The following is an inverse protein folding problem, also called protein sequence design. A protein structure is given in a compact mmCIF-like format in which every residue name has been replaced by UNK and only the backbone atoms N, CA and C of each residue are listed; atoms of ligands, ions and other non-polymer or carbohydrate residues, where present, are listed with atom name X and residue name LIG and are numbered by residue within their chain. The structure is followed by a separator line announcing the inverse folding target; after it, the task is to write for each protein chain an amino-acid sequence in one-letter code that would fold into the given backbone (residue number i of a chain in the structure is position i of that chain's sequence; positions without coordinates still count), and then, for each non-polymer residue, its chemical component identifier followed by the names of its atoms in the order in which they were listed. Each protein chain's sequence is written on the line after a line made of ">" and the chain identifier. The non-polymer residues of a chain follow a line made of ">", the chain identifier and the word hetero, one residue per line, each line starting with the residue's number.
data_IF_895235170914
#
_entry.id   IF_895235170914
#
_cell.length_a   1.000
_cell.length_b   1.000
_cell.length_c   1.000
_cell.angle_alpha   90.00
_cell.angle_beta   90.00
_cell.angle_gamma   90.00
#
_symmetry.space_group_name_H-M   'P 1'
#
loop_
_entity.id
_entity.type
_entity.pdbx_description
1 polymer ?
#
# COMPACT_ATOMS: atom_id res chain seq x y z
N UNK A 1 46.12 -34.20 -17.43
CA UNK A 1 46.55 -32.53 -16.54
C UNK A 1 46.83 -33.24 -15.34
N UNK A 2 48.12 -33.42 -14.34
CA UNK A 2 48.44 -34.06 -13.17
C UNK A 2 47.23 -33.42 -11.96
N UNK A 3 46.58 -34.49 -11.59
CA UNK A 3 45.85 -34.51 -10.30
C UNK A 3 46.48 -33.46 -9.44
N UNK A 4 47.59 -33.28 -9.16
CA UNK A 4 48.05 -32.66 -8.18
C UNK A 4 48.66 -31.23 -8.35
N UNK A 5 48.64 -31.04 -10.11
CA UNK A 5 48.53 -29.84 -10.18
C UNK A 5 48.06 -29.01 -10.07
N UNK A 6 46.61 -29.32 -10.60
CA UNK A 6 45.20 -28.70 -10.78
C UNK A 6 44.77 -28.64 -9.43
N UNK A 7 44.98 -29.14 -7.94
CA UNK A 7 45.14 -28.62 -6.67
C UNK A 7 45.76 -27.71 -5.93
N UNK A 8 47.17 -27.73 -6.32
CA UNK A 8 48.31 -26.42 -6.71
C UNK A 8 47.41 -25.07 -7.10
N UNK A 9 47.14 -25.33 -8.18
CA UNK A 9 46.64 -24.29 -8.88
C UNK A 9 45.12 -23.93 -8.42
N UNK A 10 44.91 -24.77 -7.80
CA UNK A 10 42.86 -24.51 -7.35
C UNK A 10 43.28 -24.04 -5.72
N UNK A 11 44.18 -24.20 -4.84
CA UNK A 11 45.03 -23.64 -4.13
C UNK A 11 45.30 -22.64 -4.15
N UNK A 12 46.40 -22.06 -4.84
CA UNK A 12 46.66 -20.94 -5.54
C UNK A 12 45.79 -19.56 -5.65
N UNK A 13 44.43 -19.90 -6.39
CA UNK A 13 43.38 -19.34 -7.40
C UNK A 13 42.69 -18.90 -5.57
N UNK A 14 42.52 -19.69 -4.63
CA UNK A 14 41.68 -19.23 -3.29
C UNK A 14 42.63 -18.52 -2.46
N UNK A 15 44.13 -18.63 -2.32
CA UNK A 15 44.83 -17.39 -1.57
C UNK A 15 44.88 -16.55 -2.01
N UNK A 16 44.49 -16.31 -3.50
CA UNK A 16 45.11 -15.12 -4.29
C UNK A 16 43.81 -14.19 -4.00
N UNK A 17 42.67 -15.05 -3.88
CA UNK A 17 41.52 -14.65 -4.00
C UNK A 17 41.47 -13.98 -2.69
N UNK A 18 41.35 -14.69 -1.35
CA UNK A 18 41.02 -14.38 -0.02
C UNK A 18 41.31 -13.37 0.49
N UNK A 19 43.57 -13.02 -0.33
CA UNK A 19 44.02 -11.64 -0.52
C UNK A 19 43.55 -10.50 -1.23
N UNK A 20 42.92 -10.36 -1.82
CA UNK A 20 42.37 -9.86 -3.05
C UNK A 20 41.02 -9.35 -1.95
N UNK A 21 40.00 -10.39 -1.14
CA UNK A 21 39.21 -9.75 -0.02
C UNK A 21 40.10 -8.92 1.28
N UNK A 22 40.81 -9.46 1.00
CA UNK A 22 41.52 -8.37 2.93
C UNK A 22 41.90 -7.70 2.53
N UNK A 23 42.62 -7.59 0.78
CA UNK A 23 43.26 -6.24 0.49
C UNK A 23 42.13 -5.26 0.57
N UNK A 24 41.12 -5.25 0.20
CA UNK A 24 39.81 -4.74 -0.25
C UNK A 24 39.19 -4.00 1.07
N UNK A 25 38.99 -5.24 2.18
CA UNK A 25 38.29 -5.07 3.26
C UNK A 25 39.14 -4.20 4.30
N UNK A 26 40.72 -4.12 4.19
CA UNK A 26 41.44 -3.28 4.92
C UNK A 26 41.91 -1.66 3.97
N UNK A 27 41.51 -1.16 2.79
CA UNK A 27 41.65 -0.63 2.42
C UNK A 27 41.27 0.78 3.33
N UNK A 28 41.77 1.72 3.85
CA UNK A 28 41.12 2.98 4.43
C UNK A 28 40.26 3.10 3.17
N UNK A 29 39.00 3.22 3.73
CA UNK A 29 37.62 3.98 2.98
C UNK A 29 38.34 5.55 2.35
N UNK A 30 38.91 5.48 1.30
CA UNK A 30 39.55 6.84 0.30
C UNK A 30 38.41 7.90 1.14
N UNK A 31 39.28 8.57 2.13
CA UNK A 31 37.85 10.13 2.55
C UNK A 31 37.87 10.44 1.01
N UNK A 32 36.34 10.09 0.77
CA UNK A 32 35.61 11.77 0.36
C UNK A 32 35.15 12.02 1.14
N UNK A 33 35.94 13.30 0.55
CA UNK A 33 35.74 14.47 1.19
C UNK A 33 34.35 14.65 0.84
N UNK A 34 33.37 14.13 1.02
CA UNK A 34 32.29 14.83 1.17
C UNK A 34 31.95 16.02 1.56
N UNK A 35 32.27 17.23 1.23
CA UNK A 35 31.89 18.29 1.41
C UNK A 35 30.46 18.12 1.51
N UNK A 36 29.56 17.46 2.14
CA UNK A 36 28.39 18.04 2.86
C UNK A 36 28.20 19.16 2.67
N UNK A 37 28.12 20.58 2.27
CA UNK A 37 27.58 21.84 2.43
C UNK A 37 26.43 21.06 2.99
N UNK A 38 26.36 21.40 4.75
CA UNK A 38 25.38 21.19 5.42
C UNK A 38 24.27 22.46 4.71
N UNK A 39 23.83 21.71 3.94
CA UNK A 39 22.41 22.40 3.46
C UNK A 39 21.36 22.21 4.60
N UNK A 40 21.38 23.10 5.60
CA UNK A 40 20.11 22.94 6.67
C UNK A 40 19.30 22.45 6.36
N UNK A 41 18.63 20.93 6.45
CA UNK A 41 17.75 20.22 6.34
C UNK A 41 16.57 20.78 6.92
N UNK A 42 16.16 21.76 5.77
CA UNK A 42 14.62 22.02 5.80
C UNK A 42 13.61 21.41 6.51
N UNK A 43 13.18 21.21 7.51
CA UNK A 43 12.82 20.00 8.37
C UNK A 43 11.12 20.87 7.45
N UNK A 44 10.95 20.06 6.87
CA UNK A 44 9.12 20.50 6.15
C UNK A 44 8.08 19.93 6.95
N UNK A 45 7.19 21.08 7.68
CA UNK A 45 6.65 20.65 8.84
C UNK A 45 5.34 19.99 8.42
N UNK A 46 4.17 19.12 9.38
CA UNK A 46 3.08 18.32 8.58
C UNK A 46 2.14 19.23 8.67
N UNK A 47 1.52 19.27 7.40
CA UNK A 47 0.13 20.44 7.86
C UNK A 47 -0.87 19.97 7.82
N UNK A 48 -0.57 18.95 8.67
CA UNK A 48 -2.07 18.05 9.26
C UNK A 48 -2.05 17.54 10.86
N UNK A 49 -2.92 17.61 11.21
CA UNK A 49 -2.37 16.83 12.57
C UNK A 49 -3.93 15.34 12.83
N UNK A 50 -3.35 14.30 14.22
CA UNK A 50 -4.21 13.83 14.65
C UNK A 50 -5.41 14.60 14.77
N UNK A 51 -6.59 14.59 14.18
CA UNK A 51 -8.08 15.04 14.94
C UNK A 51 -9.10 14.39 15.46
N UNK A 52 -8.30 12.74 15.77
CA UNK A 52 -9.06 12.04 17.21
C UNK A 52 -8.03 10.16 16.44
N UNK A 53 -8.67 9.72 17.63
CA UNK A 53 -8.32 8.20 17.60
C UNK A 53 -9.64 7.00 18.31
N UNK A 54 -9.63 6.39 17.32
CA UNK A 54 -10.61 5.11 17.94
C UNK A 54 -10.12 4.21 18.12
N UNK A 55 -10.38 3.43 18.76
CA UNK A 55 -10.16 1.66 19.56
C UNK A 55 -11.32 1.47 19.12
N UNK A 56 -11.30 0.11 18.03
CA UNK A 56 -11.79 -0.85 17.77
C UNK A 56 -11.91 -1.63 18.54
N UNK A 57 -12.82 -2.53 18.88
CA UNK A 57 -13.21 -3.38 20.11
C UNK A 57 -13.77 -4.43 19.72
N UNK A 58 -14.34 -4.93 18.19
CA UNK A 58 -14.29 -5.87 17.31
C UNK A 58 -13.01 -6.97 17.24
N UNK A 59 -11.71 -6.62 17.19
CA UNK A 59 -11.30 -7.22 17.00
C UNK A 59 -9.72 -6.33 16.46
N UNK A 60 -8.59 -7.13 15.99
CA UNK A 60 -7.46 -6.70 15.32
C UNK A 60 -7.73 -6.10 13.95
N UNK A 61 -7.60 -4.70 13.64
CA UNK A 61 -8.13 -3.71 12.98
C UNK A 61 -7.02 -3.69 11.65
N UNK A 62 -7.28 -3.96 10.41
CA UNK A 62 -6.44 -4.01 8.87
C UNK A 62 -6.66 -2.73 8.11
N UNK A 63 -8.26 -2.57 7.70
CA UNK A 63 -8.67 -1.94 6.90
C UNK A 63 -9.68 -0.78 7.23
N UNK A 64 -9.28 -0.01 6.30
CA UNK A 64 -10.73 1.61 6.32
C UNK A 64 -11.08 1.66 5.23
N UNK A 65 -12.74 2.13 4.87
CA UNK A 65 -12.90 2.66 3.74
C UNK A 65 -14.28 3.87 4.22
N UNK A 66 -14.04 4.42 3.48
CA UNK A 66 -15.29 5.50 3.85
C UNK A 66 -15.60 6.17 2.65
N UNK A 67 -17.38 6.63 2.76
CA UNK A 67 -18.07 6.84 1.92
C UNK A 67 -18.27 8.37 1.39
N UNK A 68 -18.61 9.17 0.41
CA UNK A 68 -19.21 10.20 0.37
C UNK A 68 -19.93 11.22 1.23
N UNK A 69 -20.79 10.02 2.13
CA UNK A 69 -21.71 11.05 3.10
C UNK A 69 -20.56 10.70 4.21
N UNK A 70 -19.61 9.98 4.49
CA UNK A 70 -18.98 10.38 5.49
C UNK A 70 -18.68 9.13 6.57
N UNK A 71 -19.54 7.84 5.86
CA UNK A 71 -19.52 6.44 6.70
C UNK A 71 -18.61 5.99 6.58
N UNK A 72 -17.97 5.47 7.80
CA UNK A 72 -16.75 4.80 8.01
C UNK A 72 -17.13 3.55 8.06
N UNK A 73 -16.26 2.03 7.09
CA UNK A 73 -16.43 1.06 7.46
C UNK A 73 -15.12 0.30 7.82
N UNK A 74 -14.81 -0.55 8.55
CA UNK A 74 -14.08 -0.90 9.21
C UNK A 74 -13.76 -2.49 9.39
N UNK A 75 -12.52 -2.86 9.14
CA UNK A 75 -12.47 -4.71 8.97
C UNK A 75 -11.18 -4.97 9.49
N UNK A 76 -11.05 -5.95 10.06
CA UNK A 76 -9.89 -6.75 9.94
C UNK A 76 -10.14 -8.40 10.83
N UNK A 77 -9.64 -8.99 11.94
CA UNK A 77 -10.11 -10.31 12.01
C UNK A 77 -11.09 -10.56 12.45
N UNK A 78 -11.55 -11.35 10.96
CA UNK A 78 -13.29 -12.00 11.00
C UNK A 78 -14.49 -10.90 11.41
N UNK A 79 -14.38 -9.22 10.66
CA UNK A 79 -15.43 -8.50 11.21
C UNK A 79 -15.52 -7.28 10.15
N UNK A 80 -16.31 -6.83 9.83
CA UNK A 80 -16.43 -5.72 9.27
C UNK A 80 -17.54 -5.12 9.49
N UNK A 81 -17.38 -3.83 9.78
CA UNK A 81 -18.05 -2.63 11.35
C UNK A 81 -18.62 -1.27 10.19
N UNK A 82 -19.35 -0.78 10.27
CA UNK A 82 -19.98 0.47 9.86
C UNK A 82 -19.87 1.42 11.12
N UNK A 83 -19.50 2.31 10.83
CA UNK A 83 -19.95 3.95 11.68
C UNK A 83 -20.23 4.64 10.84
N UNK A 84 -21.01 5.43 11.84
CA UNK A 84 -21.51 6.98 11.33
C UNK A 84 -20.36 8.34 11.37
N UNK A 85 -19.92 9.57 10.56
CA UNK A 85 -18.93 10.00 10.90
C UNK A 85 -18.73 10.60 12.44
N UNK A 86 -19.48 10.38 13.31
CA UNK A 86 -19.18 10.52 14.42
C UNK A 86 -18.94 9.25 15.41
N UNK A 87 -18.59 8.59 14.83
CA UNK A 87 -17.92 7.47 14.88
C UNK A 87 -19.17 6.43 15.94
N UNK A 88 -19.90 6.52 16.19
CA UNK A 88 -21.19 5.75 16.39
C UNK A 88 -21.71 4.56 16.00
N UNK A 89 -21.38 3.18 16.19
CA UNK A 89 -21.78 1.93 15.42
C UNK A 89 -23.15 1.72 14.83
N UNK A 90 -23.11 1.99 13.21
CA UNK A 90 -24.65 0.89 12.89
C UNK A 90 -24.34 -0.22 12.75
N UNK A 91 -23.86 -0.70 12.31
CA UNK A 91 -23.81 -2.42 12.81
C UNK A 91 -22.40 -2.74 12.54
N UNK A 92 -22.18 -4.39 13.22
CA UNK A 92 -20.69 -5.07 13.07
C UNK A 92 -21.57 -6.50 12.87
N UNK A 93 -20.69 -7.14 11.79
CA UNK A 93 -21.01 -7.88 10.65
C UNK A 93 -20.04 -9.11 10.79
N UNK A 94 -19.89 -10.15 11.72
CA UNK A 94 -18.71 -11.40 11.76
C UNK A 94 -18.87 -11.73 9.89
N UNK A 95 -17.17 -12.03 9.70
CA UNK A 95 -17.14 -12.30 8.26
C UNK A 95 -16.43 -13.71 8.53
N UNK A 96 -16.56 -15.05 7.48
CA UNK A 96 -15.87 -15.83 7.66
C UNK A 96 -14.50 -16.29 7.78
N UNK A 97 -13.53 -15.07 7.67
CA UNK A 97 -12.33 -15.23 7.20
C UNK A 97 -11.99 -13.41 7.60
N UNK A 98 -10.45 -13.03 8.34
CA UNK A 98 -9.84 -12.14 8.07
C UNK A 98 -10.04 -11.70 6.92
N UNK A 99 -10.59 -10.21 6.97
CA UNK A 99 -10.52 -9.15 6.18
C UNK A 99 -9.42 -8.72 5.82
N UNK A 100 -8.57 -8.54 4.92
CA UNK A 100 -7.49 -8.12 3.91
C UNK A 100 -7.64 -6.43 3.62
N UNK A 101 -8.85 -6.39 3.13
CA UNK A 101 -8.86 -5.00 2.72
C UNK A 101 -10.43 -4.47 2.19
N UNK A 102 -11.09 -3.40 2.16
CA UNK A 102 -11.99 -2.45 2.28
C UNK A 102 -12.30 -1.55 0.55
N UNK A 103 -13.06 -1.24 0.35
CA UNK A 103 -13.97 -0.93 -0.91
C UNK A 103 -15.07 -0.36 -0.23
N UNK A 104 -15.50 0.85 -0.97
CA UNK A 104 -16.99 1.18 -1.15
C UNK A 104 -17.38 1.63 -2.65
N UNK A 105 -18.92 1.53 -3.09
CA UNK A 105 -19.35 2.19 -4.09
C UNK A 105 -20.17 2.45 -4.08
N UNK A 106 -20.71 3.53 -3.73
CA UNK A 106 -22.03 4.32 -2.59
C UNK A 106 -21.70 3.86 -1.16
N UNK A 107 -23.13 2.91 -1.20
CA UNK A 107 -23.51 2.61 -0.14
C UNK A 107 -23.04 0.71 0.07
N UNK A 108 -22.82 0.27 -1.12
CA UNK A 108 -21.98 -1.12 -1.31
C UNK A 108 -20.53 -1.55 -1.04
N UNK A 109 -20.54 -2.31 -0.10
CA UNK A 109 -19.01 -2.12 1.05
C UNK A 109 -18.81 -3.59 -0.47
N UNK A 110 -17.31 -3.56 -0.49
CA UNK A 110 -16.69 -4.77 -1.18
C UNK A 110 -15.57 -5.11 0.17
N UNK A 111 -15.57 -6.16 0.88
CA UNK A 111 -14.64 -6.43 2.15
C UNK A 111 -13.76 -7.95 1.41
N UNK A 112 -12.78 -7.82 0.67
CA UNK A 112 -11.57 -8.98 0.95
C UNK A 112 -11.29 -10.12 1.61
N UNK A 113 -11.24 -11.00 1.59
CA UNK A 113 -10.38 -11.94 2.53
C UNK A 113 -9.26 -12.30 1.43
N UNK A 114 -8.75 -13.07 2.00
CA UNK A 114 -7.19 -13.62 1.27
C UNK A 114 -7.46 -14.15 -0.19
N UNK A 115 -8.94 -15.07 -0.50
CA UNK A 115 -9.33 -15.77 -1.61
C UNK A 115 -10.65 -15.44 -2.01
N UNK A 116 -11.31 -14.55 -1.72
CA UNK A 116 -12.60 -13.96 -1.96
C UNK A 116 -13.37 -12.58 -1.80
N UNK A 117 -14.03 -12.16 -2.19
CA UNK A 117 -14.20 -10.71 -1.98
C UNK A 117 -16.11 -10.78 -1.53
N UNK A 118 -16.37 -10.39 -0.56
CA UNK A 118 -18.16 -10.31 0.03
C UNK A 118 -18.30 -8.72 -0.35
N UNK A 119 -19.83 -8.76 -0.86
CA UNK A 119 -20.32 -8.12 -1.19
C UNK A 119 -21.48 -7.53 -0.61
N UNK A 120 -21.34 -6.61 0.07
CA UNK A 120 -22.59 -6.43 1.24
C UNK A 120 -23.28 -5.37 1.12
N UNK A 121 -24.58 -5.43 1.73
CA UNK A 121 -25.63 -4.09 1.70
C UNK A 121 -25.26 -3.02 2.07
N UNK A 122 -25.49 -1.66 2.29
CA UNK A 122 -25.94 -0.53 3.13
C UNK A 122 -26.08 -1.11 5.10
N UNK A 123 -27.18 -2.14 4.90
CA UNK A 123 -27.45 -2.64 6.06
C UNK A 123 -26.09 -3.74 6.86
N UNK A 124 -25.51 -4.05 6.09
CA UNK A 124 -24.48 -4.84 6.46
C UNK A 124 -24.55 -6.64 6.55
N UNK A 125 -26.01 -6.71 5.37
CA UNK A 125 -26.26 -7.94 5.32
C UNK A 125 -25.14 -8.86 4.05
N UNK A 126 -24.39 -9.69 3.77
CA UNK A 126 -23.83 -10.47 2.67
C UNK A 126 -24.47 -10.65 1.25
N UNK A 127 -24.31 -9.64 0.63
CA UNK A 127 -25.31 -10.02 -0.72
C UNK A 127 -24.64 -11.27 -1.49
N UNK A 128 -23.63 -10.99 -1.70
CA UNK A 128 -23.15 -12.06 -3.02
C UNK A 128 -21.71 -12.33 -2.04
N UNK A 129 -21.09 -13.59 -3.10
CA UNK A 129 -19.57 -13.73 -3.16
C UNK A 129 -18.70 -13.95 -3.68
N UNK A 130 -17.54 -13.29 -4.56
CA UNK A 130 -16.42 -13.22 -5.84
C UNK A 130 -15.61 -14.04 -4.90
N UNK A 131 -15.32 -15.38 -6.20
CA UNK A 131 -14.93 -16.17 -5.78
C UNK A 131 -15.08 -17.69 -4.97
N UNK A 132 -14.28 -18.29 -4.49
CA UNK A 132 -13.13 -18.10 -4.63
C UNK A 132 -12.29 -18.27 -5.74
N UNK A 133 -11.31 -17.23 -5.75
CA UNK A 133 -10.34 -17.60 -7.12
C UNK A 133 -9.29 -18.65 -6.61
N UNK A 134 -7.82 -18.15 -7.79
CA UNK A 134 -7.13 -19.61 -7.94
C UNK A 134 -6.24 -19.96 -6.52
N UNK A 135 -6.10 -21.16 -6.46
CA UNK A 135 -5.61 -21.86 -5.61
C UNK A 135 -4.09 -20.91 -4.66
N UNK A 136 -3.84 -20.34 -5.10
CA UNK A 136 -2.64 -19.87 -5.10
C UNK A 136 -2.89 -17.96 -4.42
N UNK A 137 -3.96 -18.02 -4.69
CA UNK A 137 -4.51 -16.18 -4.55
C UNK A 137 -4.22 -15.88 -3.03
N UNK A 138 -3.78 -14.01 -3.06
CA UNK A 138 -3.72 -13.66 -1.87
C UNK A 138 -4.34 -12.37 -2.12
N UNK A 139 -5.36 -11.99 -2.22
CA UNK A 139 -5.93 -10.41 -1.99
C UNK A 139 -5.40 -9.78 -1.37
N UNK A 140 -4.67 -8.64 -1.66
CA UNK A 140 -4.31 -8.01 -0.25
C UNK A 140 -5.13 -6.48 -0.35
N UNK A 141 -5.68 -6.23 -1.72
CA UNK A 141 -6.33 -5.09 -2.05
C UNK A 141 -8.01 -5.22 -2.93
N UNK A 142 -8.42 -4.65 -2.29
CA UNK A 142 -10.13 -4.59 -3.31
C UNK A 142 -10.13 -2.67 -3.46
N UNK A 143 -10.69 -2.54 -4.81
CA UNK A 143 -11.49 -1.12 -5.31
C UNK A 143 -12.24 -1.48 -5.84
N UNK A 144 -13.65 -0.26 -6.25
CA UNK A 144 -14.50 -0.68 -6.51
C UNK A 144 -14.82 0.90 -7.17
N UNK A 145 -15.37 0.69 -8.30
CA UNK A 145 -16.09 2.10 -9.02
C UNK A 145 -17.91 2.00 -9.54
N UNK A 146 -18.20 2.77 -10.61
CA UNK A 146 -19.38 2.28 -10.94
C UNK A 146 -19.82 1.07 -11.24
N UNK A 147 -18.67 0.34 -12.36
CA UNK A 147 -18.51 -0.16 -13.46
C UNK A 147 -18.04 -1.88 -12.84
N UNK A 148 -16.71 -1.62 -12.37
CA UNK A 148 -15.87 -2.86 -12.12
C UNK A 148 -16.06 -2.43 -10.48
N UNK A 149 -14.77 -4.05 -10.10
CA UNK A 149 -14.53 -4.38 -8.88
C UNK A 149 -13.10 -4.47 -9.46
N UNK A 150 -12.04 -4.06 -8.60
CA UNK A 150 -10.65 -4.64 -9.20
C UNK A 150 -9.59 -4.89 -7.49
N UNK A 151 -9.03 -6.24 -7.73
CA UNK A 151 -8.54 -6.63 -6.64
C UNK A 151 -7.29 -6.89 -7.08
N UNK A 152 -5.67 -6.69 -6.25
CA UNK A 152 -4.46 -7.09 -6.35
C UNK A 152 -4.20 -8.57 -5.16
N UNK A 153 -3.87 -9.10 -6.25
CA UNK A 153 -3.50 -10.82 -5.88
C UNK A 153 -2.02 -10.35 -5.62
N UNK A 154 -1.53 -10.71 -4.26
CA UNK A 154 -0.18 -10.37 -4.37
C UNK A 154 0.86 -12.12 -4.49
N UNK A 155 -0.54 -12.94 -4.52
CA UNK A 155 0.02 -14.59 -4.26
C UNK A 155 0.78 -14.44 -6.15
N UNK A 156 -0.23 -14.03 -7.00
CA UNK A 156 -0.19 -14.54 -7.99
C UNK A 156 1.09 -12.91 -8.94
N UNK A 157 0.71 -12.33 -8.20
CA UNK A 157 1.60 -10.63 -8.85
C UNK A 157 0.70 -10.30 -9.57
N UNK A 158 -0.60 -10.14 -9.88
CA UNK A 158 -1.19 -9.84 -10.85
C UNK A 158 -2.63 -8.67 -10.22
N UNK A 159 -3.53 -8.50 -11.32
CA UNK A 159 -4.35 -7.26 -11.00
C UNK A 159 -5.74 -7.71 -11.34
N UNK A 160 -6.44 -8.45 -10.76
CA UNK A 160 -7.82 -8.81 -11.60
C UNK A 160 -8.82 -7.42 -11.79
N UNK A 161 -9.57 -7.67 -12.91
CA UNK A 161 -10.66 -6.59 -12.92
C UNK A 161 -11.98 -7.53 -13.63
N UNK A 162 -12.64 -7.29 -12.31
CA UNK A 162 -14.24 -7.83 -12.53
C UNK A 162 -15.20 -6.99 -13.39
N UNK A 163 -16.26 -7.58 -13.76
CA UNK A 163 -18.04 -6.73 -13.42
C UNK A 163 -18.22 -6.52 -12.28
N UNK A 164 -19.28 -6.50 -11.79
CA UNK A 164 -20.13 -6.04 -10.81
C UNK A 164 -20.78 -7.80 -10.55
N UNK A 165 -20.69 -8.19 -11.24
CA UNK A 165 -21.08 -9.94 -11.17
C UNK A 165 -20.27 -10.87 -10.73
N UNK A 166 -18.82 -10.53 -10.73
CA UNK A 166 -17.85 -11.09 -10.03
C UNK A 166 -16.91 -11.86 -11.68
N UNK A 167 -17.72 -11.65 -13.17
CA UNK A 167 -16.49 -11.92 -14.04
C UNK A 167 -15.84 -11.96 -14.19
N UNK A 168 -14.49 -12.15 -14.31
CA UNK A 168 -13.22 -11.49 -15.41
C UNK A 168 -12.85 -11.05 -16.30
N UNK A 169 -13.19 -9.78 -16.16
CA UNK A 169 -12.71 -8.73 -17.75
C UNK A 169 -11.46 -9.12 -18.20
N UNK A 170 -10.40 -8.75 -17.12
CA UNK A 170 -9.23 -8.63 -17.84
C UNK A 170 -8.24 -9.17 -16.64
N UNK A 171 -6.78 -9.30 -16.80
CA UNK A 171 -6.22 -9.63 -15.53
C UNK A 171 -4.46 -8.45 -16.19
N UNK A 172 -4.10 -8.30 -15.51
CA UNK A 172 -2.65 -7.28 -15.55
C UNK A 172 -1.80 -7.87 -14.96
N UNK A 173 -0.64 -7.91 -15.59
CA UNK A 173 0.61 -8.60 -15.21
C UNK A 173 0.77 -9.98 -14.95
N UNK A 174 -0.18 -10.83 -15.91
CA UNK A 174 -0.45 -11.87 -16.64
C UNK A 174 0.71 -12.76 -17.39
N UNK A 175 1.10 -12.10 -18.07
CA UNK A 175 1.97 -11.83 -19.24
C UNK A 175 3.44 -12.18 -19.08
N UNK A 176 4.09 -11.03 -18.24
CA UNK A 176 5.38 -10.17 -18.63
C UNK A 176 5.37 -10.25 -17.17
N UNK A 177 4.83 -10.96 -15.85
CA UNK A 177 5.51 -10.89 -14.40
C UNK A 177 6.16 -9.55 -13.87
N UNK A 178 5.16 -8.48 -14.69
CA UNK A 178 5.89 -6.86 -14.44
C UNK A 178 5.86 -6.70 -13.16
N UNK A 179 5.17 -7.04 -12.28
CA UNK A 179 5.19 -6.46 -10.97
C UNK A 179 5.89 -7.51 -10.03
N UNK A 180 6.79 -6.23 -9.26
CA UNK A 180 7.66 -6.78 -8.36
C UNK A 180 6.98 -6.49 -7.05
N UNK A 181 6.38 -7.88 -6.54
CA UNK A 181 6.03 -7.87 -4.81
C UNK A 181 6.84 -8.65 -4.39
N UNK A 182 7.66 -7.87 -3.12
CA UNK A 182 8.44 -8.95 -2.16
C UNK A 182 7.95 -9.15 -1.11
N UNK A 183 6.59 -8.74 -0.07
CA UNK A 183 6.47 -8.77 1.02
C UNK A 183 4.45 -8.23 0.37
N UNK A 184 3.77 -8.84 0.74
CA UNK A 184 2.11 -8.80 0.74
C UNK A 184 1.55 -7.29 1.17
N UNK A 185 2.23 -6.82 0.22
CA UNK A 185 1.91 -5.27 0.54
C UNK A 185 1.95 -4.79 -1.21
N UNK A 186 0.52 -4.85 -1.81
CA UNK A 186 0.17 -4.44 -2.76
C UNK A 186 -1.42 -4.57 -3.49
N UNK A 187 -1.33 -3.20 -3.42
CA UNK A 187 -2.31 -1.96 -3.75
C UNK A 187 -2.95 -1.80 -4.89
N UNK A 188 -4.21 -1.53 -5.06
CA UNK A 188 -5.42 -1.43 -5.75
C UNK A 188 -6.13 -0.30 -6.00
N UNK A 189 -6.53 0.85 -6.86
CA UNK A 189 -7.51 1.60 -6.56
C UNK A 189 -8.26 1.75 -8.21
N UNK A 190 -9.20 2.06 -8.27
CA UNK A 190 -10.09 2.52 -9.26
C UNK A 190 -10.59 3.88 -9.66
N UNK A 191 -10.18 4.47 -10.42
CA UNK A 191 -11.18 6.32 -10.04
C UNK A 191 -12.50 5.93 -10.76
N UNK A 192 -12.72 7.09 -11.05
CA UNK A 192 -14.43 6.72 -12.00
C UNK A 192 -14.47 6.80 -13.51
N UNK A 193 -13.12 7.35 -13.87
CA UNK A 193 -13.01 7.06 -15.30
C UNK A 193 -12.35 6.08 -16.07
N UNK A 194 -12.50 4.64 -14.82
CA UNK A 194 -11.75 3.99 -14.62
C UNK A 194 -10.26 3.73 -15.18
N UNK A 195 -9.35 4.47 -14.83
CA UNK A 195 -8.18 4.37 -14.51
C UNK A 195 -7.81 3.47 -13.37
N UNK A 196 -6.76 2.42 -13.51
CA UNK A 196 -6.55 1.21 -12.66
C UNK A 196 -4.83 1.74 -12.28
N UNK A 197 -5.03 2.07 -11.40
CA UNK A 197 -4.23 2.43 -10.34
C UNK A 197 -3.63 1.61 -9.05
N UNK A 198 -2.01 0.66 -9.66
CA UNK A 198 -1.09 0.16 -9.21
C UNK A 198 0.09 -0.06 -8.29
N UNK A 199 0.41 -0.04 -6.98
CA UNK A 199 1.39 0.17 -6.39
C UNK A 199 2.20 -0.91 -6.42
N UNK A 200 3.24 -0.68 -7.55
CA UNK A 200 4.18 -1.85 -7.77
C UNK A 200 5.36 -1.53 -6.66
N UNK A 201 5.52 -2.47 -5.68
CA UNK A 201 5.54 -1.68 -4.57
C UNK A 201 7.59 -1.94 -3.71
N UNK A 202 7.84 -3.15 -5.36
CA UNK A 202 9.26 -3.29 -5.32
C UNK A 202 10.00 -2.68 -6.20
N UNK A 203 9.52 -1.92 -7.04
CA UNK A 203 10.09 -0.81 -7.92
C UNK A 203 9.87 0.55 -7.44
N UNK A 204 8.91 0.44 -6.18
CA UNK A 204 9.16 1.80 -5.47
C UNK A 204 8.29 2.98 -6.48
N UNK A 205 6.70 2.82 -7.47
CA UNK A 205 5.99 3.23 -7.96
C UNK A 205 4.66 3.22 -8.01
N UNK A 206 3.82 3.91 -8.55
CA UNK A 206 2.65 3.66 -8.75
C UNK A 206 2.59 3.92 -10.12
N UNK A 207 1.88 2.68 -10.46
CA UNK A 207 1.85 2.54 -12.04
C UNK A 207 0.12 2.90 -12.26
N UNK A 208 -0.45 3.89 -13.51
CA UNK A 208 -1.69 3.81 -14.25
C UNK A 208 -1.86 2.93 -15.22
N UNK A 209 -3.05 2.18 -15.52
CA UNK A 209 -3.28 1.57 -16.22
C UNK A 209 -4.66 2.22 -16.68
N UNK A 210 -4.81 2.11 -18.06
CA UNK A 210 -6.22 1.82 -18.39
C UNK A 210 -6.99 0.49 -18.13
N UNK A 211 -8.16 0.28 -18.37
CA UNK A 211 -9.01 -0.76 -17.84
C UNK A 211 -9.04 -2.22 -18.35
N UNK A 212 -8.55 -2.25 -19.58
CA UNK A 212 -7.85 -2.86 -20.62
C UNK A 212 -6.17 -3.55 -20.45
N UNK A 213 -6.17 -2.53 -19.52
CA UNK A 213 -4.31 -2.97 -19.05
C UNK A 213 -3.41 -2.40 -19.48
N UNK A 214 -3.71 -1.65 -20.57
CA UNK A 214 -2.52 -0.73 -21.29
C UNK A 214 -1.57 0.28 -20.24
N UNK A 215 -0.77 0.12 -19.79
CA UNK A 215 0.21 1.10 -19.31
C UNK A 215 0.00 2.60 -19.93
N UNK A 216 -0.24 3.38 -18.79
CA UNK A 216 -0.54 4.86 -19.75
C UNK A 216 0.38 5.99 -18.51
N UNK A 217 1.17 5.86 -17.54
CA UNK A 217 2.52 6.19 -16.93
C UNK A 217 2.30 5.48 -15.79
N UNK A 218 3.24 6.62 -15.36
CA UNK A 218 4.40 5.61 -13.92
C UNK A 218 4.92 7.03 -13.01
N UNK A 219 5.32 6.66 -11.93
CA UNK A 219 5.61 8.04 -10.78
C UNK A 219 6.11 7.20 -9.73
N UNK A 220 6.97 7.54 -9.11
CA UNK A 220 7.87 7.19 -8.21
C UNK A 220 9.04 6.48 -8.47
N UNK A 221 10.19 6.87 -7.04
CA UNK A 221 11.41 6.32 -7.22
C UNK A 221 11.57 5.78 -6.05
N UNK A 222 12.00 4.95 -5.18
CA UNK A 222 13.21 4.78 -4.26
C UNK A 222 13.88 6.11 -3.38
N UNK A 223 14.04 5.93 -2.30
CA UNK A 223 14.59 7.05 -1.65
C UNK A 223 13.70 7.63 -0.77
N UNK A 224 15.02 8.32 0.03
CA UNK A 224 14.39 9.59 1.16
C UNK A 224 13.94 10.53 0.89
N UNK A 225 14.03 10.89 -0.34
CA UNK A 225 13.37 12.66 -0.68
C UNK A 225 12.19 12.67 -0.39
N UNK A 226 10.59 13.74 0.06
CA UNK A 226 9.41 14.05 0.10
C UNK A 226 9.32 13.32 -1.15
N UNK A 227 9.20 13.55 -2.01
CA UNK A 227 8.47 12.61 -3.53
C UNK A 227 8.95 11.25 -3.52
N UNK A 228 9.98 10.94 -3.01
CA UNK A 228 10.32 9.24 -3.11
C UNK A 228 9.83 8.13 -2.25
N UNK A 229 9.69 7.23 -2.40
CA UNK A 229 9.26 6.31 -1.62
C UNK A 229 10.16 5.12 -1.20
N UNK A 230 10.20 5.52 0.30
CA UNK A 230 11.52 4.48 1.40
C UNK A 230 10.98 3.35 2.58
N UNK A 231 12.05 2.25 2.01
CA UNK A 231 11.96 1.26 2.69
C UNK A 231 12.00 -0.25 0.93
N UNK A 232 11.87 -1.30 1.70
CA UNK A 232 11.72 -2.58 0.83
C UNK A 232 10.84 -2.73 0.05
N UNK A 233 9.78 -2.04 0.32
CA UNK A 233 8.37 -2.67 0.04
C UNK A 233 7.54 -1.24 -0.27
N UNK A 234 7.37 -0.21 -1.04
CA UNK A 234 6.78 0.63 -0.88
C UNK A 234 6.03 1.98 -1.93
N UNK A 235 5.20 2.60 -2.36
CA UNK A 235 4.24 2.62 -1.23
C UNK A 235 3.47 1.57 -0.42
N UNK A 236 3.23 0.72 0.40
CA UNK A 236 2.36 -0.05 0.46
C UNK A 236 0.89 0.18 0.49
N UNK A 237 0.58 0.87 0.80
CA UNK A 237 -0.59 1.43 1.11
C UNK A 237 -0.85 3.32 0.54
N UNK A 238 -1.68 3.02 -0.75
CA UNK A 238 -2.38 4.68 -1.26
C UNK A 238 -3.98 4.63 -1.13
N UNK A 239 -4.59 6.08 -1.28
CA UNK A 239 -5.81 6.00 -1.42
C UNK A 239 -5.97 7.16 -2.44
N UNK A 240 -6.91 7.43 -3.33
CA UNK A 240 -7.10 8.19 -4.05
C UNK A 240 -7.77 9.42 -3.46
N UNK A 241 -7.32 11.04 -3.85
CA UNK A 241 -7.96 11.89 -3.47
C UNK A 241 -8.36 12.89 -4.93
N UNK A 242 -8.73 13.52 -4.76
CA UNK A 242 -9.61 14.70 -6.17
C UNK A 242 -7.96 15.62 -6.86
N UNK A 243 -6.79 15.64 -5.46
CA UNK A 243 -6.11 16.52 -5.47
C UNK A 243 -4.88 15.26 -6.22
N UNK A 244 -4.84 14.25 -6.18
CA UNK A 244 -3.97 13.10 -6.58
C UNK A 244 -3.93 11.90 -5.59
N UNK A 245 -3.09 11.62 -4.64
CA UNK A 245 -2.99 10.67 -3.61
C UNK A 245 -2.33 11.03 -2.26
N UNK A 246 -3.09 10.24 -1.35
CA UNK A 246 -2.29 9.84 -0.32
C UNK A 246 -1.74 8.62 -0.02
N UNK A 247 -0.50 8.81 0.12
CA UNK A 247 0.34 7.71 0.70
C UNK A 247 0.73 7.14 1.73
N UNK A 248 1.08 6.05 2.22
CA UNK A 248 1.17 5.62 3.74
C UNK A 248 2.84 4.53 3.01
N UNK A 249 3.53 5.17 3.56
CA UNK A 249 5.08 4.52 3.50
C UNK A 249 5.75 3.38 4.86
N UNK A 250 6.80 2.22 4.50
CA UNK A 250 6.95 1.34 5.53
C UNK A 250 7.92 2.08 6.17
N UNK A 251 9.61 2.17 5.46
CA UNK A 251 10.28 2.77 6.00
C UNK A 251 10.76 3.62 6.52
N UNK A 252 10.02 4.88 6.39
CA UNK A 252 10.02 6.38 7.12
C UNK A 252 8.98 6.12 8.27
N UNK A 253 8.16 5.58 7.58
CA UNK A 253 6.46 5.40 8.18
C UNK A 253 5.79 7.00 8.39
N UNK A 254 5.98 7.51 6.94
CA UNK A 254 5.32 8.87 6.89
C UNK A 254 4.31 8.48 5.65
N UNK A 255 3.30 9.20 6.43
CA UNK A 255 2.08 10.02 5.11
C UNK A 255 2.08 11.16 5.02
N UNK A 256 2.06 11.07 3.36
CA UNK A 256 2.15 12.30 2.28
C UNK A 256 1.02 12.14 1.50
N UNK A 257 1.33 13.48 0.79
CA UNK A 257 0.01 13.70 -0.66
C UNK A 257 0.86 13.95 -1.69
N UNK A 258 0.72 13.47 -2.61
CA UNK A 258 1.34 13.78 -3.77
C UNK A 258 0.04 14.04 -4.90
N UNK A 259 0.25 15.19 -5.65
CA UNK A 259 -0.46 15.38 -6.70
C UNK A 259 -0.83 14.46 -8.17
N UNK A 260 -1.24 14.69 -8.85
CA UNK A 260 -1.80 13.79 -10.01
C UNK A 260 -0.81 13.06 -10.61
N UNK A 261 0.35 13.97 -10.79
CA UNK A 261 1.66 13.60 -11.57
C UNK A 261 2.68 13.06 -10.53
N UNK A 262 2.42 12.19 -9.35
CA UNK A 262 3.05 12.13 -8.50
C UNK A 262 4.11 12.90 -7.58
N UNK A 263 3.96 14.87 -8.13
CA UNK A 263 4.94 15.61 -6.93
C UNK A 263 4.22 15.67 -5.69
N UNK A 264 5.36 15.42 -4.97
CA UNK A 264 5.24 15.83 -3.52
C UNK A 264 4.74 17.43 -3.24
N UNK A 265 3.34 16.93 -2.57
CA UNK A 265 2.71 18.76 -2.31
C UNK A 265 2.94 18.61 -0.77
N UNK A 266 2.65 18.00 0.22
CA UNK A 266 2.73 18.10 1.78
C UNK A 266 2.49 16.98 2.44
N UNK A 267 2.86 16.75 4.02
CA UNK A 267 2.87 15.85 4.53
C UNK A 267 2.10 15.81 5.60
N UNK A 268 1.41 14.87 6.08
CA UNK A 268 0.35 14.13 6.80
C UNK A 268 0.79 13.82 7.86
N UNK A 269 1.98 13.29 8.17
CA UNK A 269 2.34 12.91 9.28
C UNK A 269 3.58 12.31 8.66
N UNK A 270 4.93 13.33 9.33
CA UNK A 270 6.18 12.83 8.72
C UNK A 270 7.07 12.15 9.67
N UNK A 271 6.60 12.58 11.38
CA UNK A 271 7.13 12.44 12.38
C UNK A 271 6.96 10.77 12.52
N UNK A 272 7.52 9.99 12.26
CA UNK A 272 7.63 8.55 12.72
C UNK A 272 7.29 7.85 13.83
N UNK A 273 5.78 8.17 13.94
CA UNK A 273 5.05 8.41 15.28
C UNK A 273 4.19 6.38 15.30
N UNK A 274 4.54 5.88 14.38
CA UNK A 274 4.19 4.59 13.87
C UNK A 274 5.18 3.75 14.19
N UNK A 275 5.14 2.41 14.44
CA UNK A 275 6.26 1.46 14.35
C UNK A 275 6.72 1.28 13.53
N UNK A 276 7.76 1.00 12.98
CA UNK A 276 8.55 0.72 11.75
C UNK A 276 8.27 -0.29 11.40
N UNK A 277 7.89 -0.47 9.42
CA UNK A 277 7.51 -1.70 8.58
C UNK A 277 5.56 -2.03 9.46
N UNK A 278 5.01 -1.39 10.32
CA UNK A 278 3.60 -1.71 9.99
C UNK A 278 2.79 -0.07 9.92
N UNK A 279 2.69 -0.21 8.33
CA UNK A 279 2.24 1.08 7.45
C UNK A 279 0.15 1.25 7.71
N UNK A 280 -0.23 2.56 7.29
CA UNK A 280 -1.43 2.22 7.73
C UNK A 280 -2.02 1.88 6.80
N UNK A 281 -3.28 1.17 6.40
CA UNK A 281 -4.21 1.29 5.58
C UNK A 281 -4.55 3.12 5.49
N UNK A 282 -4.96 3.22 4.41
CA UNK A 282 -5.57 4.60 4.06
C UNK A 282 -6.88 4.90 3.04
N UNK A 283 -7.83 5.68 3.62
CA UNK A 283 -8.74 6.42 3.29
C UNK A 283 -9.09 7.57 2.89
N UNK A 284 -9.89 8.10 1.96
CA UNK A 284 -10.43 9.61 2.15
C UNK A 284 -11.73 9.96 1.06
N UNK A 285 -12.33 10.05 1.28
CA UNK A 285 -13.56 10.20 0.54
C UNK A 285 -13.42 11.77 -0.34
N UNK A 286 -12.63 12.86 0.15
CA UNK A 286 -12.99 14.36 0.19
C UNK A 286 -11.99 14.85 0.20
N UNK A 287 -10.45 14.36 0.06
CA UNK A 287 -9.36 14.75 0.40
C UNK A 287 -9.29 15.91 1.48
N UNK A 288 -10.14 15.93 2.27
CA UNK A 288 -9.82 17.04 3.82
C UNK A 288 -9.99 16.27 4.60
N UNK A 289 -10.06 15.18 4.79
CA UNK A 289 -10.41 14.43 5.69
C UNK A 289 -9.44 13.01 5.71
N UNK A 290 -8.53 12.46 5.83
CA UNK A 290 -7.59 11.52 5.87
C UNK A 290 -8.16 10.22 7.15
N UNK A 291 -8.33 9.24 7.04
CA UNK A 291 -8.75 8.09 7.82
C UNK A 291 -7.08 6.90 7.45
N UNK A 292 -7.08 6.54 8.50
CA UNK A 292 -5.91 5.42 8.70
C UNK A 292 -5.70 4.78 9.75
N UNK A 293 -6.44 3.14 9.34
CA UNK A 293 -6.61 2.41 10.02
C UNK A 293 -4.98 1.74 10.50
N UNK A 294 -4.81 1.58 11.74
CA UNK A 294 -3.73 1.07 12.17
C UNK A 294 -3.17 -0.33 12.76
N UNK A 295 -2.91 -1.08 12.29
CA UNK A 295 -2.89 -2.67 12.68
C UNK A 295 -1.92 -2.52 14.01
N UNK A 296 -1.15 -2.59 13.94
CA UNK A 296 -0.17 -2.20 15.35
C UNK A 296 -0.86 -2.52 16.89
N UNK A 297 -1.99 -1.11 16.92
CA UNK A 297 -2.54 -1.10 18.12
C UNK A 297 -4.15 -0.97 17.78
N UNK A 298 -4.49 -1.97 16.62
CA UNK A 298 -5.78 -1.58 16.29
C UNK A 298 -7.00 -0.01 16.36
N UNK A 299 -6.08 0.69 16.04
CA UNK A 299 -7.14 2.30 16.33
C UNK A 299 -7.05 2.31 14.85
N UNK A 300 -8.06 3.36 14.64
CA UNK A 300 -8.45 4.36 13.48
C UNK A 300 -7.89 5.76 13.74
N UNK A 301 -6.67 6.32 12.79
CA UNK A 301 -6.25 7.98 13.19
C UNK A 301 -7.16 8.68 12.12
N UNK A 302 -7.72 9.50 12.66
CA UNK A 302 -8.01 10.87 11.84
C UNK A 302 -7.16 11.80 11.52
N UNK A 303 -7.40 12.17 10.89
CA UNK A 303 -6.28 13.05 10.30
C UNK A 303 -7.04 14.81 9.74
N UNK A 304 -6.69 15.64 10.10
CA UNK A 304 -7.46 16.83 9.64
C UNK A 304 -6.08 17.88 9.17
N UNK A 305 -6.40 18.54 8.12
CA UNK A 305 -5.54 20.04 8.07
C UNK A 305 -5.55 20.84 9.00
N UNK A 306 -4.71 21.59 9.30
CA UNK A 306 -4.04 22.25 10.79
C UNK A 306 -4.92 23.32 9.81
N UNK A 307 -5.82 23.73 10.82
CA UNK A 307 -6.18 25.52 10.71
C UNK A 307 -5.50 26.53 10.60
N UNK A 308 -4.92 27.00 9.72
CA UNK A 308 -4.38 28.03 9.92
C UNK A 308 -5.13 29.01 10.49
N UNK A 309 -4.36 29.60 11.84
CA UNK A 309 -5.26 30.63 12.72
C UNK A 309 -5.37 32.11 11.68
#
# INVERSE_FOLDING_TARGET
>A
MNKKLIMVLSVSIIIVFIGYIIFDTVKPAGSVKNETKNAAIVEIPDAWKVSAEFKVNEGYLKAVAVNAAGTIYLGGDSFVSCYNKDLKLIWNVKTPSPVTSLSNFGDTVFASTMEQILVMSPAGKILNQLGPFEDSCIITSVSSNKKYVAFADAGNKMVFILDKGGEVKKMIGQNDRHFVIPSPYFEVALDNENNVFVANTGLHRIETYSIDGVLKSQFGEAGTAPGSFCGCCAPPHFALIPEGFVTAEKGINRIKILNKKGEFVEFVNSKNNFIKSVPLNLASADGKTIYGAYPADSKLYIFNRNTTP
#
